data_IF_453727648753
#
_entry.id   IF_453727648753
#
_cell.length_a   1.000
_cell.length_b   1.000
_cell.length_c   1.000
_cell.angle_alpha   90.00
_cell.angle_beta   90.00
_cell.angle_gamma   90.00
#
_symmetry.space_group_name_H-M   'P 1'
#
loop_
_entity.id
_entity.type
_entity.pdbx_description
1 polymer ?
#
# COMPACT_ATOMS: atom_id res chain seq x y z
N UNK A 1 12.27 8.57 -19.53
CA UNK A 1 10.93 8.05 -18.22
C UNK A 1 11.33 7.88 -16.96
N UNK A 2 11.00 7.37 -16.14
CA UNK A 2 11.18 7.03 -14.91
C UNK A 2 11.63 5.69 -14.79
N UNK A 3 12.65 5.10 -14.11
CA UNK A 3 13.22 3.85 -14.11
C UNK A 3 12.17 3.46 -12.76
N UNK A 4 10.51 2.40 -13.26
CA UNK A 4 10.04 1.68 -12.02
C UNK A 4 10.22 0.63 -11.18
N UNK A 5 10.31 0.65 -10.46
CA UNK A 5 10.09 -1.22 -9.66
C UNK A 5 8.56 -0.93 -8.71
N UNK A 6 7.75 -1.90 -9.04
CA UNK A 6 7.01 -2.59 -8.17
C UNK A 6 6.93 -3.45 -6.90
N UNK A 7 6.37 -3.07 -5.77
CA UNK A 7 6.91 -3.82 -4.57
C UNK A 7 5.28 -4.30 -4.17
N UNK A 8 4.75 -5.64 -4.40
CA UNK A 8 3.57 -5.98 -4.00
C UNK A 8 4.13 -7.01 -3.25
N UNK A 9 2.70 -6.65 -1.68
CA UNK A 9 2.73 -7.45 -0.40
C UNK A 9 2.88 -8.74 -0.61
N UNK A 10 2.01 -9.22 -1.31
CA UNK A 10 2.30 -10.64 -1.34
C UNK A 10 3.50 -11.08 -1.70
N UNK A 11 3.54 -10.69 -3.35
CA UNK A 11 5.22 -11.05 -3.67
C UNK A 11 6.08 -11.03 -2.69
N UNK A 12 6.40 -10.05 -1.99
CA UNK A 12 7.29 -9.87 -1.06
C UNK A 12 7.35 -10.97 -0.26
N UNK A 13 5.79 -11.28 0.90
CA UNK A 13 5.68 -12.24 1.50
C UNK A 13 6.26 -13.75 1.23
N UNK A 14 5.88 -13.86 -0.30
CA UNK A 14 6.11 -15.24 -0.77
C UNK A 14 7.68 -15.51 -1.10
N UNK A 15 8.00 -14.46 -0.66
CA UNK A 15 9.45 -14.55 -1.65
C UNK A 15 11.05 -14.04 0.00
N UNK A 16 10.92 -13.14 -0.28
CA UNK A 16 11.86 -11.80 0.75
C UNK A 16 11.77 -11.99 2.01
N UNK A 17 9.98 -12.31 2.50
CA UNK A 17 9.62 -12.38 3.83
C UNK A 17 8.75 -13.68 4.29
N UNK A 18 9.35 -14.29 3.35
CA UNK A 18 8.38 -15.62 3.27
C UNK A 18 8.29 -16.20 5.07
N UNK A 19 9.47 -16.04 5.99
CA UNK A 19 9.33 -16.08 7.60
C UNK A 19 8.35 -15.46 8.09
N UNK A 20 7.59 -14.58 7.76
CA UNK A 20 6.46 -14.18 8.24
C UNK A 20 5.20 -14.46 8.64
N UNK A 21 4.66 -14.07 9.11
CA UNK A 21 3.13 -14.55 9.32
C UNK A 21 2.12 -12.89 9.32
N UNK A 22 1.42 -13.03 10.07
CA UNK A 22 0.43 -11.66 9.65
C UNK A 22 -0.09 -11.25 10.92
N UNK A 23 1.06 -11.60 12.24
CA UNK A 23 0.30 -11.09 13.27
C UNK A 23 0.96 -9.18 13.55
N UNK A 24 0.52 -8.19 14.39
CA UNK A 24 1.05 -7.10 14.49
C UNK A 24 2.33 -6.82 14.25
N UNK A 25 3.25 -7.57 14.96
CA UNK A 25 4.45 -7.62 15.38
C UNK A 25 5.29 -8.42 13.33
N UNK A 26 4.54 -8.92 13.01
CA UNK A 26 5.32 -9.58 11.57
C UNK A 26 5.08 -8.48 10.57
N UNK A 27 3.50 -7.66 10.44
CA UNK A 27 3.32 -6.63 9.68
C UNK A 27 3.99 -5.56 10.00
N UNK A 28 4.66 -5.15 11.08
CA UNK A 28 5.84 -4.36 11.53
C UNK A 28 7.28 -4.58 10.85
N UNK A 29 7.52 -6.07 10.93
CA UNK A 29 8.90 -6.48 10.39
C UNK A 29 8.53 -6.34 8.67
N UNK A 30 7.65 -6.53 8.21
CA UNK A 30 7.00 -7.20 6.75
C UNK A 30 7.64 -5.30 5.70
N UNK A 31 6.70 -4.42 6.39
CA UNK A 31 7.40 -2.80 6.65
C UNK A 31 8.25 -2.53 6.54
N UNK A 32 8.95 -2.75 7.84
CA UNK A 32 10.00 -2.49 8.06
C UNK A 32 11.13 -2.87 7.07
N UNK A 33 11.20 -3.94 6.83
CA UNK A 33 12.05 -4.50 5.60
C UNK A 33 11.68 -4.28 4.36
N UNK A 34 11.04 -4.50 3.55
CA UNK A 34 10.03 -3.34 2.58
C UNK A 34 10.40 -2.02 2.42
N UNK A 35 10.19 -1.22 3.34
CA UNK A 35 11.03 0.18 3.33
C UNK A 35 12.10 0.10 3.12
N UNK A 36 12.98 -0.58 3.98
CA UNK A 36 14.81 -0.75 3.40
C UNK A 36 14.98 -0.86 1.98
N UNK A 37 14.16 -2.14 1.55
CA UNK A 37 14.34 -2.04 -0.26
C UNK A 37 13.69 -1.16 -0.54
N UNK A 38 12.65 -0.46 -0.40
CA UNK A 38 12.08 0.68 -1.29
C UNK A 38 13.41 2.19 -1.08
N UNK A 39 13.28 2.23 0.10
CA UNK A 39 15.12 3.35 -0.05
C UNK A 39 16.35 2.82 -0.94
N UNK A 40 16.24 1.51 -0.39
CA UNK A 40 17.90 0.87 -2.15
C UNK A 40 17.60 1.87 -3.22
N UNK A 41 16.49 1.01 -3.64
CA UNK A 41 15.96 1.58 -4.76
C UNK A 41 15.93 3.27 -5.51
N UNK A 42 15.39 3.46 -4.55
CA UNK A 42 15.03 5.26 -4.18
C UNK A 42 16.25 5.75 -4.48
N UNK A 43 17.39 5.57 -3.44
CA UNK A 43 18.46 5.67 -3.73
C UNK A 43 19.51 5.72 -4.55
N UNK A 44 18.85 4.65 -5.56
CA UNK A 44 19.56 4.68 -6.68
C UNK A 44 18.55 4.85 -8.14
N UNK A 45 17.79 6.09 -7.86
CA UNK A 45 16.78 6.81 -8.97
C UNK A 45 15.97 6.33 -9.64
N UNK A 46 15.28 5.12 -8.76
CA UNK A 46 14.42 4.46 -9.48
C UNK A 46 13.12 5.37 -8.56
N UNK A 47 11.83 5.33 -9.09
CA UNK A 47 10.39 5.52 -8.23
C UNK A 47 10.42 3.89 -8.20
N UNK A 48 9.92 3.58 -6.78
CA UNK A 48 9.06 2.88 -6.20
C UNK A 48 7.67 2.84 -6.13
N UNK A 49 6.89 2.25 -6.65
CA UNK A 49 5.88 1.65 -6.00
C UNK A 49 5.23 0.74 -4.95
N UNK A 50 4.63 0.97 -4.21
CA UNK A 50 4.43 -0.42 -3.12
C UNK A 50 3.37 -0.31 -2.48
N UNK A 51 2.87 -1.51 -2.93
CA UNK A 51 0.97 -1.52 -2.02
C UNK A 51 1.17 -2.51 -0.94
N UNK A 52 0.93 -2.14 0.04
CA UNK A 52 1.13 -2.45 1.30
C UNK A 52 -0.06 -2.12 1.97
N UNK A 53 -0.72 -3.33 3.05
CA UNK A 53 -1.65 -2.67 4.47
C UNK A 53 -0.07 -2.18 5.30
N UNK A 54 -0.52 -1.13 5.33
CA UNK A 54 0.00 -0.46 6.90
C UNK A 54 -1.17 0.11 7.66
N UNK A 55 -1.69 -0.99 8.80
CA UNK A 55 -2.87 -0.62 9.36
C UNK A 55 -3.17 0.41 10.32
N UNK A 56 -1.71 1.27 10.83
CA UNK A 56 -1.71 2.12 12.00
C UNK A 56 -0.96 3.17 11.82
N UNK A 57 -1.04 3.88 12.20
CA UNK A 57 -0.39 5.66 11.63
C UNK A 57 0.48 5.33 12.18
N UNK A 58 1.19 4.75 13.36
CA UNK A 58 2.66 4.28 13.77
C UNK A 58 3.36 3.47 12.88
N UNK A 59 2.79 2.58 12.33
CA UNK A 59 3.31 1.53 10.84
C UNK A 59 4.05 2.96 9.79
N UNK A 60 2.72 3.65 9.20
CA UNK A 60 3.08 4.65 8.49
C UNK A 60 3.96 5.73 8.44
N UNK A 61 3.87 6.01 9.92
CA UNK A 61 5.26 7.00 10.63
C UNK A 61 6.47 6.29 10.28
N UNK A 62 6.48 5.03 10.68
CA UNK A 62 8.30 4.54 10.70
C UNK A 62 8.59 3.96 9.12
N UNK A 63 7.40 3.46 8.48
CA UNK A 63 7.72 3.27 7.27
C UNK A 63 8.16 4.83 6.07
N UNK A 64 7.41 5.77 6.55
CA UNK A 64 8.17 7.29 6.03
C UNK A 64 9.53 7.92 6.80
N UNK A 65 9.92 7.51 7.82
CA UNK A 65 10.71 7.91 8.44
C UNK A 65 12.35 6.87 7.89
N UNK A 66 12.10 6.07 7.45
CA UNK A 66 12.95 4.79 6.92
C UNK A 66 13.17 5.29 5.56
N UNK A 67 11.93 5.60 4.28
CA UNK A 67 12.07 5.59 3.30
C UNK A 67 12.47 7.46 2.93
N UNK A 68 12.12 8.20 3.73
CA UNK A 68 12.25 9.61 3.71
C UNK A 68 11.91 10.25 2.76
N UNK A 69 12.15 10.11 1.21
CA UNK A 69 11.20 10.64 0.27
C UNK A 69 9.76 9.74 -0.19
N UNK A 70 9.01 9.80 0.39
CA UNK A 70 7.81 9.40 0.52
C UNK A 70 6.32 10.01 0.43
N UNK A 71 5.60 9.17 -0.27
CA UNK A 71 4.24 10.00 -0.51
C UNK A 71 3.02 8.57 -0.36
N UNK A 72 2.58 9.09 0.89
CA UNK A 72 1.41 8.44 1.38
C UNK A 72 0.40 8.29 0.59
N UNK A 73 -0.14 7.22 -0.07
CA UNK A 73 -1.21 7.23 -0.86
C UNK A 73 -2.75 6.32 -0.10
N UNK A 74 -3.45 6.82 0.42
CA UNK A 74 -4.44 6.40 0.88
C UNK A 74 -5.96 5.56 -0.45
N UNK A 75 -5.81 4.61 -0.30
CA UNK A 75 -6.73 3.84 -1.54
C UNK A 75 -8.15 3.84 -0.72
N UNK A 76 -8.95 4.35 -0.36
CA UNK A 76 -10.27 4.32 0.41
C UNK A 76 -11.33 3.62 -0.38
N UNK A 77 -11.42 2.77 0.54
CA UNK A 77 -13.18 2.07 0.12
C UNK A 77 -13.48 1.36 1.90
N UNK A 78 -14.96 1.18 1.30
CA UNK A 78 -15.74 1.13 2.58
C UNK A 78 -15.30 -0.55 2.86
N UNK A 79 -15.47 -1.08 3.75
CA UNK A 79 -15.63 -2.77 4.44
C UNK A 79 -15.95 -3.63 3.91
N UNK A 80 -18.02 -2.54 3.31
CA UNK A 80 -18.94 -3.45 2.83
C UNK A 80 -18.64 -3.96 1.55
N UNK A 81 -18.12 -2.53 0.46
CA UNK A 81 -17.35 -2.44 -0.70
C UNK A 81 -15.93 -3.71 -1.23
N UNK A 82 -15.14 -3.46 0.26
CA UNK A 82 -14.12 -4.13 -0.10
C UNK A 82 -14.75 -6.20 -0.11
N UNK A 83 -15.72 -6.05 0.82
CA UNK A 83 -16.68 -7.85 1.10
C UNK A 83 -17.26 -7.91 -0.60
N UNK A 84 -18.31 -7.06 -0.80
CA UNK A 84 -18.66 -7.02 -2.56
C UNK A 84 -17.86 -7.42 -3.22
N UNK A 85 -16.79 -7.12 -3.12
CA UNK A 85 -15.80 -7.34 -4.53
C UNK A 85 -14.69 -8.60 -3.73
N UNK A 86 -14.59 -9.24 -3.07
CA UNK A 86 -14.09 -10.18 -2.65
C UNK A 86 -13.87 -11.49 -2.90
N UNK A 87 -13.30 -11.28 -4.35
CA UNK A 87 -12.95 -12.31 -5.85
C UNK A 87 -12.76 -13.60 -5.06
N UNK A 88 -11.44 -13.43 -4.21
CA UNK A 88 -10.76 -14.60 -3.29
C UNK A 88 -11.37 -15.51 -2.20
N UNK A 89 -12.82 -14.51 -1.31
CA UNK A 89 -13.27 -15.20 -0.72
C UNK A 89 -12.86 -14.93 0.66
N UNK A 90 -11.40 -13.62 0.59
CA UNK A 90 -10.66 -13.22 2.22
C UNK A 90 -11.58 -13.05 2.73
N UNK A 91 -12.22 -12.08 2.76
CA UNK A 91 -13.34 -11.39 3.84
C UNK A 91 -14.05 -12.39 4.29
N UNK A 92 -14.33 -13.38 3.46
CA UNK A 92 -15.41 -14.42 3.90
C UNK A 92 -14.69 -15.27 5.18
N UNK A 93 -13.99 -15.66 4.79
CA UNK A 93 -12.87 -16.58 5.40
C UNK A 93 -12.69 -16.15 6.98
N UNK A 94 -12.00 -14.89 6.74
CA UNK A 94 -12.16 -13.94 7.86
C UNK A 94 -12.79 -13.73 8.94
N UNK A 95 -14.51 -13.61 8.37
CA UNK A 95 -15.46 -13.63 9.37
C UNK A 95 -15.92 -14.95 9.63
N UNK A 96 -15.67 -16.14 9.07
CA UNK A 96 -15.63 -17.69 9.52
C UNK A 96 -14.63 -17.90 10.27
N UNK A 97 -13.68 -17.07 11.08
CA UNK A 97 -12.44 -17.82 11.97
C UNK A 97 -11.53 -18.71 11.08
N UNK A 98 -11.50 -19.04 10.01
CA UNK A 98 -10.57 -19.48 9.11
C UNK A 98 -9.01 -18.82 8.85
N UNK A 99 -9.16 -17.21 9.31
CA UNK A 99 -8.05 -16.41 8.76
C UNK A 99 -8.13 -15.50 10.03
N UNK A 100 -6.52 -15.70 10.43
CA UNK A 100 -6.83 -14.75 12.09
C UNK A 100 -6.13 -13.37 11.48
N UNK A 101 -5.92 -12.65 11.98
CA UNK A 101 -4.94 -11.52 12.21
C UNK A 101 -5.32 -10.79 10.57
N UNK A 102 -6.55 -11.14 10.19
CA UNK A 102 -7.08 -10.39 8.88
C UNK A 102 -7.39 -8.87 9.25
N UNK A 103 -6.97 -7.68 8.88
CA UNK A 103 -6.80 -6.54 8.78
C UNK A 103 -8.42 -5.76 8.80
N UNK A 104 -9.14 -5.24 9.21
CA UNK A 104 -10.60 -4.41 9.33
C UNK A 104 -11.42 -5.77 9.66
N UNK A 105 -11.02 -6.63 10.04
CA UNK A 105 -12.27 -7.71 10.45
C UNK A 105 -11.56 -8.50 11.92
N UNK A 106 -10.63 -8.87 11.94
CA UNK A 106 -9.91 -9.68 12.82
C UNK A 106 -8.72 -8.97 13.22
N UNK A 107 -8.23 -8.06 13.25
CA UNK A 107 -7.20 -6.90 13.42
C UNK A 107 -7.57 -5.97 12.97
N UNK A 108 -6.85 -5.08 13.70
CA UNK A 108 -7.52 -3.03 13.73
C UNK A 108 -6.80 -2.78 12.12
N UNK A 109 -7.68 -1.34 11.58
CA UNK A 109 -7.36 -0.94 10.36
C UNK A 109 -7.43 0.70 11.14
N UNK A 110 -6.45 1.14 11.09
CA UNK A 110 -7.26 2.78 11.74
C UNK A 110 -6.73 3.95 10.27
N UNK A 111 -8.02 4.32 9.98
CA UNK A 111 -7.92 5.18 9.27
C UNK A 111 -6.64 6.32 8.95
N UNK A 112 -6.12 6.63 8.14
CA UNK A 112 -4.84 7.07 8.20
C UNK A 112 -4.95 8.77 8.04
N UNK A 113 -4.71 9.38 9.87
CA UNK A 113 -4.56 10.68 9.91
C UNK A 113 -3.85 12.01 9.35
N UNK A 114 -2.82 11.07 8.64
CA UNK A 114 -2.39 12.21 7.38
C UNK A 114 -2.16 11.23 6.18
N UNK A 115 -2.09 12.39 4.89
CA UNK A 115 -2.41 11.42 3.85
C UNK A 115 -2.12 12.55 2.88
N UNK A 116 -0.97 12.29 1.86
CA UNK A 116 -0.60 12.92 0.61
C UNK A 116 -1.67 13.15 -0.36
N UNK A 117 -2.40 11.84 -0.78
CA UNK A 117 -3.10 11.77 -1.59
C UNK A 117 -4.20 10.58 -0.85
N UNK A 118 -5.54 11.17 -1.15
CA UNK A 118 -6.64 10.06 -0.86
C UNK A 118 -7.43 9.64 -2.68
N UNK A 119 -8.07 8.52 -2.91
CA UNK A 119 -8.40 8.07 -4.05
C UNK A 119 -9.42 7.33 -3.64
N UNK A 120 -10.86 7.77 -3.81
CA UNK A 120 -11.67 7.06 -3.32
C UNK A 120 -12.33 5.99 -5.22
N UNK A 121 -12.04 5.25 -4.29
CA UNK A 121 -12.31 3.74 -5.23
C UNK A 121 -13.91 2.88 -5.49
N UNK A 122 -14.85 3.64 -4.70
CA UNK A 122 -16.10 3.50 -4.69
C UNK A 122 -16.51 4.68 -5.62
N UNK A 123 -16.29 5.61 -5.68
CA UNK A 123 -16.97 6.97 -6.52
C UNK A 123 -15.83 6.73 -7.92
N UNK A 124 -14.56 6.43 -7.69
CA UNK A 124 -13.97 6.77 -9.37
C UNK A 124 -13.37 4.88 -9.94
N UNK A 125 -13.09 5.04 -11.15
CA UNK A 125 -12.93 3.58 -11.53
C UNK A 125 -10.93 3.64 -11.41
N UNK A 126 -10.64 2.77 -11.98
CA UNK A 126 -8.82 2.27 -11.44
C UNK A 126 -8.31 3.37 -12.39
N UNK A 127 -8.99 4.02 -13.78
CA UNK A 127 -7.80 4.53 -14.75
C UNK A 127 -8.10 6.46 -14.05
N UNK A 128 -9.24 6.84 -13.30
CA UNK A 128 -9.75 7.72 -12.90
C UNK A 128 -8.85 8.25 -11.53
N UNK A 129 -8.56 7.00 -10.73
CA UNK A 129 -7.49 7.48 -9.91
C UNK A 129 -6.31 7.23 -9.68
N UNK A 130 -5.71 6.37 -10.68
CA UNK A 130 -4.68 6.63 -11.08
C UNK A 130 -4.03 7.30 -11.74
N UNK A 131 -5.08 8.13 -12.61
CA UNK A 131 -4.48 10.04 -13.45
C UNK A 131 -4.35 10.77 -12.41
N UNK A 132 -5.13 10.64 -11.09
CA UNK A 132 -5.38 11.40 -9.80
C UNK A 132 -3.91 11.74 -9.30
N UNK A 133 -3.73 9.98 -9.04
CA UNK A 133 -2.48 10.14 -8.61
C UNK A 133 -1.11 10.79 -9.01
N UNK A 134 -0.75 10.21 -10.72
CA UNK A 134 0.30 10.64 -11.30
C UNK A 134 -0.05 12.10 -11.46
N UNK A 135 -1.08 13.02 -11.57
CA UNK A 135 -1.33 14.22 -11.51
C UNK A 135 -0.73 15.03 -10.21
N UNK A 136 -1.04 14.22 -9.00
CA UNK A 136 -0.67 15.10 -8.01
C UNK A 136 0.68 14.60 -7.58
N UNK A 137 1.52 13.71 -7.58
CA UNK A 137 2.78 13.66 -7.75
C UNK A 137 3.42 14.41 -8.69
N UNK A 138 3.08 14.51 -9.81
CA UNK A 138 3.81 15.79 -10.99
C UNK A 138 4.07 14.70 -11.85
N UNK A 139 3.84 13.16 -12.13
CA UNK A 139 4.73 12.77 -13.06
C UNK A 139 3.81 13.16 -14.20
N UNK A 140 2.62 13.23 -14.59
CA UNK A 140 1.96 13.57 -15.23
C UNK A 140 2.19 14.90 -15.94
N UNK A 141 2.70 15.91 -15.43
CA UNK A 141 3.56 17.02 -15.90
C UNK A 141 4.51 17.09 -16.78
N UNK A 142 5.29 16.06 -16.33
CA UNK A 142 6.49 15.87 -17.09
C UNK A 142 6.12 15.09 -18.48
N UNK A 143 5.17 14.35 -18.78
CA UNK A 143 5.15 13.93 -20.14
C UNK A 143 4.69 14.86 -21.29
N UNK A 144 3.88 16.23 -20.62
CA UNK A 144 3.49 17.39 -22.02
C UNK A 144 4.64 17.93 -22.04
N UNK A 145 6.37 18.18 -21.83
CA UNK A 145 7.06 18.52 -21.63
C UNK A 145 8.35 18.41 -23.32
N UNK A 146 7.08 17.34 -23.63
CA UNK A 146 7.90 16.92 -24.98
C UNK A 146 7.38 16.65 -26.06
N UNK A 147 6.51 17.49 -26.13
CA UNK A 147 5.47 17.46 -27.13
C UNK A 147 6.29 18.67 -28.21
#
# INVERSE_FOLDING_TARGET
>A
GFKTVYLDSEDVRGKLNSDLGFSLKDREENLRRASHVSRLFNDNGNLVIASFASPTDKLRNEVKNIIGNFKLIYVKCSLKTCEERDTNGMYRKAKLGEIKDFTGISSPFEEPGETDIVVDTECNTVEECAREILTRIGVYKMRNIYI
#
